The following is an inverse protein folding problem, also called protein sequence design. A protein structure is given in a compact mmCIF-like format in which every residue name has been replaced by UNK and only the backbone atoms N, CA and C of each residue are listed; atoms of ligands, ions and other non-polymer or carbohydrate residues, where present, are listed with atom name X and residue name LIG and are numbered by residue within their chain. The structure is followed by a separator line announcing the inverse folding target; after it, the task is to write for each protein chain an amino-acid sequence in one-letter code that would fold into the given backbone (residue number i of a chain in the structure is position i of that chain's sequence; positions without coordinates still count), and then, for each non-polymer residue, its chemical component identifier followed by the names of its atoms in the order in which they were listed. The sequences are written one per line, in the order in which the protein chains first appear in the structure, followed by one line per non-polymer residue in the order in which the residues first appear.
data_IF_281190073992
#
_entry.id   IF_281190073992
#
_cell.length_a   1.000
_cell.length_b   1.000
_cell.length_c   1.000
_cell.angle_alpha   90.00
_cell.angle_beta   90.00
_cell.angle_gamma   90.00
#
_symmetry.space_group_name_H-M   'P 1'
#
loop_
_entity.id
_entity.type
_entity.pdbx_description
1 polymer ?
#
# COMPACT_ATOMS: atom_id res chain seq x y z
N UNK A 1 20.08 -15.53 27.63
CA UNK A 1 20.52 -14.96 26.30
C UNK A 1 21.15 -15.67 25.21
N UNK A 2 19.95 -16.22 24.45
CA UNK A 2 19.76 -16.83 23.28
C UNK A 2 19.97 -15.90 22.09
N UNK A 3 21.12 -15.62 21.40
CA UNK A 3 20.92 -15.07 20.49
C UNK A 3 19.98 -15.34 19.55
N UNK A 4 18.54 -14.23 18.89
CA UNK A 4 18.08 -14.55 18.15
C UNK A 4 19.07 -14.66 16.87
N UNK A 5 19.19 -15.56 15.86
CA UNK A 5 20.02 -15.79 14.94
C UNK A 5 19.06 -15.57 13.88
N UNK A 6 18.83 -14.10 13.29
CA UNK A 6 18.02 -13.50 12.24
C UNK A 6 18.18 -14.45 11.07
N UNK A 7 17.58 -15.49 10.84
CA UNK A 7 18.29 -16.54 9.66
C UNK A 7 16.79 -15.92 8.72
N UNK A 8 17.29 -15.06 8.02
CA UNK A 8 16.78 -14.40 6.72
C UNK A 8 16.47 -15.77 5.96
N UNK A 9 14.83 -15.23 6.38
CA UNK A 9 13.56 -15.99 5.74
C UNK A 9 13.69 -15.86 4.11
N UNK A 10 13.95 -17.07 3.47
CA UNK A 10 13.91 -16.92 1.55
C UNK A 10 13.01 -16.10 1.56
N UNK A 11 13.03 -15.51 0.61
CA UNK A 11 11.83 -14.59 0.04
C UNK A 11 11.41 -15.26 -1.07
N UNK A 12 10.04 -15.66 -0.78
CA UNK A 12 9.39 -16.06 -1.40
C UNK A 12 8.71 -15.36 -3.05
N UNK A 13 9.65 -16.20 -4.16
CA UNK A 13 9.21 -15.37 -5.23
C UNK A 13 7.95 -16.12 -5.73
N UNK A 14 6.78 -15.70 -6.44
CA UNK A 14 6.13 -15.95 -7.62
C UNK A 14 6.85 -15.94 -8.75
N UNK A 15 6.65 -17.20 -8.92
CA UNK A 15 7.80 -17.68 -10.03
C UNK A 15 7.01 -17.30 -11.60
N UNK A 16 6.15 -17.33 -11.72
CA UNK A 16 5.70 -16.62 -12.96
C UNK A 16 5.82 -14.89 -13.70
N UNK A 17 5.76 -14.18 -12.31
CA UNK A 17 5.77 -12.71 -12.88
C UNK A 17 7.38 -12.37 -12.49
N UNK A 18 8.37 -12.93 -11.66
CA UNK A 18 9.75 -12.47 -11.71
C UNK A 18 9.59 -11.99 -10.66
N UNK A 19 9.03 -11.84 -9.50
CA UNK A 19 8.25 -10.78 -8.42
C UNK A 19 8.48 -11.25 -7.04
N UNK A 20 9.68 -10.56 -6.09
CA UNK A 20 10.57 -10.80 -4.99
C UNK A 20 9.20 -10.58 -3.96
N UNK A 21 8.65 -11.87 -3.31
CA UNK A 21 7.89 -10.98 -2.45
C UNK A 21 8.34 -11.33 -0.65
N UNK A 22 8.47 -10.12 -0.52
CA UNK A 22 8.87 -9.24 0.61
C UNK A 22 8.38 -9.60 1.91
N UNK A 23 8.87 -10.55 3.08
CA UNK A 23 8.47 -11.12 3.78
C UNK A 23 7.15 -9.64 4.80
N UNK A 24 6.05 -9.58 4.86
CA UNK A 24 5.49 -9.14 6.07
C UNK A 24 4.44 -9.84 6.76
N UNK A 25 4.69 -8.76 8.82
CA UNK A 25 4.54 -9.24 9.61
C UNK A 25 3.07 -9.33 9.13
N UNK A 26 2.23 -10.29 10.45
CA UNK A 26 0.93 -10.34 10.39
C UNK A 26 0.53 -8.84 11.29
N UNK A 27 -0.50 -8.47 10.42
CA UNK A 27 -1.11 -7.00 11.18
C UNK A 27 -0.27 -5.86 11.58
N UNK A 28 0.67 -5.76 10.11
CA UNK A 28 2.09 -4.37 9.82
C UNK A 28 1.01 -3.49 9.40
N UNK A 29 0.23 -2.24 10.08
CA UNK A 29 -0.35 -1.20 9.23
C UNK A 29 0.82 -0.09 9.09
N UNK A 30 1.76 -0.27 10.05
CA UNK A 30 2.49 0.72 10.00
C UNK A 30 4.16 0.47 9.20
N UNK A 31 3.76 -0.44 8.55
CA UNK A 31 4.83 -0.91 7.04
C UNK A 31 5.05 -0.90 5.65
N UNK A 32 3.05 -0.56 5.24
CA UNK A 32 2.84 -0.85 3.85
C UNK A 32 2.87 0.48 3.86
N UNK A 33 3.69 0.68 3.04
CA UNK A 33 3.57 1.96 2.25
C UNK A 33 2.48 2.97 1.81
N UNK A 34 1.50 2.00 1.22
CA UNK A 34 0.22 2.50 1.36
C UNK A 34 -0.97 2.84 2.30
N UNK A 35 -0.90 2.12 3.36
CA UNK A 35 -1.34 2.37 4.51
C UNK A 35 -1.05 3.50 5.09
N UNK A 36 0.39 3.87 4.93
CA UNK A 36 0.66 5.16 5.50
C UNK A 36 1.37 6.12 4.65
N UNK A 37 1.45 6.35 3.68
CA UNK A 37 0.95 7.75 2.93
C UNK A 37 0.70 7.77 1.69
N UNK A 38 0.13 6.37 0.99
CA UNK A 38 -1.12 6.65 -0.02
C UNK A 38 -2.17 6.72 0.35
N UNK A 39 -2.54 5.82 1.13
CA UNK A 39 -4.28 6.14 1.66
C UNK A 39 -4.51 7.34 2.29
N UNK A 40 -3.64 7.76 3.12
CA UNK A 40 -4.37 9.03 4.27
C UNK A 40 -4.17 10.25 3.13
N UNK A 41 -3.62 10.50 2.07
CA UNK A 41 -3.36 11.29 1.31
C UNK A 41 -4.15 11.54 0.30
N UNK A 42 -5.00 10.24 -0.12
CA UNK A 42 -5.97 10.72 -1.17
C UNK A 42 -7.12 10.28 0.15
N UNK A 43 -7.55 10.08 1.06
CA UNK A 43 -8.74 10.09 1.79
C UNK A 43 -8.33 12.01 2.23
N UNK A 44 -7.76 12.35 2.69
CA UNK A 44 -7.95 13.95 2.85
C UNK A 44 -8.61 14.80 1.56
N UNK A 45 -7.95 14.50 0.76
CA UNK A 45 -7.91 14.84 -0.73
C UNK A 45 -9.83 14.31 -0.89
N UNK A 46 -10.00 13.40 -1.08
CA UNK A 46 -11.47 12.77 -1.09
C UNK A 46 -12.28 13.13 -0.09
N UNK A 47 -11.97 13.93 1.31
CA UNK A 47 -12.98 13.98 2.18
C UNK A 47 -14.19 14.98 2.27
N UNK A 48 -15.09 14.22 2.74
CA UNK A 48 -16.59 14.99 2.36
C UNK A 48 -17.23 15.00 1.34
N UNK A 49 -16.38 14.40 0.42
CA UNK A 49 -17.02 14.10 -0.96
C UNK A 49 -18.15 13.49 -1.10
N UNK A 50 -19.30 13.44 -1.64
CA UNK A 50 -20.59 12.64 -2.07
C UNK A 50 -20.28 11.87 -3.32
N UNK A 51 -20.47 10.89 -3.95
CA UNK A 51 -20.16 10.19 -5.15
C UNK A 51 -21.78 9.85 -5.18
N UNK A 52 -22.27 9.69 -6.44
CA UNK A 52 -23.84 9.14 -7.21
C UNK A 52 -23.24 8.08 -7.55
N UNK A 53 -22.32 7.78 -8.22
CA UNK A 53 -21.95 6.15 -8.37
C UNK A 53 -20.96 5.96 -8.13
N UNK A 54 -20.58 4.52 -8.10
CA UNK A 54 -18.99 3.85 -8.58
C UNK A 54 -18.25 3.76 -9.01
N UNK A 55 -18.71 4.56 -10.28
CA UNK A 55 -17.89 4.62 -11.22
C UNK A 55 -17.20 6.32 -11.15
N UNK A 56 -18.11 7.21 -10.63
CA UNK A 56 -17.23 8.81 -10.28
C UNK A 56 -16.89 8.47 -9.11
N UNK A 57 -16.59 7.66 -8.06
CA UNK A 57 -15.66 7.39 -6.90
C UNK A 57 -14.07 6.60 -7.54
N UNK A 58 -14.54 5.74 -8.75
CA UNK A 58 -13.32 5.19 -9.01
C UNK A 58 -12.41 6.13 -9.57
N UNK A 59 -13.28 7.24 -10.63
CA UNK A 59 -13.09 8.12 -11.55
C UNK A 59 -12.11 9.12 -10.57
N UNK A 60 -12.24 9.91 -9.53
CA UNK A 60 -12.00 10.16 -8.54
C UNK A 60 -11.12 10.27 -8.19
N UNK A 61 -10.51 8.77 -7.34
CA UNK A 61 -9.88 8.00 -7.01
C UNK A 61 -8.53 7.98 -7.65
N UNK A 62 -8.58 7.73 -9.14
CA UNK A 62 -7.56 7.65 -10.34
C UNK A 62 -6.49 9.54 -10.52
N UNK A 63 -7.97 10.08 -10.59
CA UNK A 63 -7.53 11.82 -10.06
C UNK A 63 -6.92 11.87 -9.04
N UNK A 64 -7.22 11.52 -7.84
CA UNK A 64 -6.56 11.73 -6.95
C UNK A 64 -5.10 10.63 -6.67
N UNK A 65 -4.50 10.03 -7.43
CA UNK A 65 -3.47 9.59 -7.26
C UNK A 65 -2.42 10.45 -8.24
N UNK A 66 -2.97 10.80 -9.60
CA UNK A 66 -2.20 11.27 -10.59
C UNK A 66 -1.57 12.78 -10.17
N UNK A 67 -2.53 13.51 -9.18
CA UNK A 67 -2.13 14.43 -8.64
C UNK A 67 -1.13 14.10 -7.18
N UNK A 68 -0.49 13.07 -6.94
CA UNK A 68 0.22 13.17 -5.78
C UNK A 68 1.32 13.42 -6.75
N UNK A 69 2.42 14.37 -5.73
CA UNK A 69 3.67 14.71 -6.33
C UNK A 69 4.34 13.35 -6.65
N UNK A 70 5.21 13.12 -7.33
CA UNK A 70 6.57 12.66 -8.18
C UNK A 70 7.45 12.86 -6.43
N UNK A 71 8.06 12.09 -5.26
CA UNK A 71 8.82 12.71 -4.57
C UNK A 71 10.73 12.51 -5.69
#
# INVERSE_FOLDING_TARGET
MAAHDDKERPLSSNTEENVELLDHPPYGPDINPNDFFTFPKIKNRLHGRRFRSPKEAVDAFKNAILDLPEN
#
